data_IF_092713458348
#
_entry.id   IF_092713458348
#
_cell.length_a   1.000
_cell.length_b   1.000
_cell.length_c   1.000
_cell.angle_alpha   90.00
_cell.angle_beta   90.00
_cell.angle_gamma   90.00
#
_symmetry.space_group_name_H-M   'P 1'
#
loop_
_entity.id
_entity.type
_entity.pdbx_description
1 polymer ?
#
# COMPACT_ATOMS: atom_id res chain seq x y z
N UNK A 1 1.74 -20.84 -6.18
CA UNK A 1 1.36 -20.52 -7.87
C UNK A 1 0.98 -19.32 -7.41
N UNK A 2 1.48 -18.60 -8.54
CA UNK A 2 1.45 -17.25 -8.51
C UNK A 2 0.04 -17.02 -8.74
N UNK A 3 -0.79 -15.37 -8.05
CA UNK A 3 -1.86 -14.82 -8.14
C UNK A 3 -2.17 -14.26 -9.99
N UNK A 4 -1.48 -14.76 -10.88
CA UNK A 4 -1.82 -14.49 -12.27
C UNK A 4 -2.95 -14.23 -12.99
N UNK A 5 -4.11 -14.56 -12.29
CA UNK A 5 -5.43 -14.28 -12.69
C UNK A 5 -6.37 -13.37 -11.66
N UNK A 6 -5.89 -12.36 -10.77
CA UNK A 6 -6.53 -11.21 -10.59
C UNK A 6 -7.02 -10.02 -11.49
N UNK A 7 -7.58 -9.74 -11.09
CA UNK A 7 -8.77 -8.71 -11.44
C UNK A 7 -7.44 -7.58 -12.04
N UNK A 8 -7.54 -7.33 -13.28
CA UNK A 8 -6.64 -5.90 -13.72
C UNK A 8 -7.06 -4.75 -13.17
N UNK A 9 -6.94 -3.81 -12.61
CA UNK A 9 -7.19 -2.45 -12.30
C UNK A 9 -6.55 -1.45 -12.79
N UNK A 10 -6.50 -0.64 -12.86
CA UNK A 10 -6.23 0.65 -13.52
C UNK A 10 -6.31 1.79 -12.13
N UNK A 11 -4.83 2.18 -12.32
CA UNK A 11 -4.77 3.54 -11.18
C UNK A 11 -3.94 4.89 -12.21
N UNK A 12 -4.54 5.71 -12.55
CA UNK A 12 -4.30 7.00 -13.32
C UNK A 12 -3.23 5.94 -14.48
N UNK A 13 -2.00 6.07 -14.87
CA UNK A 13 -1.39 5.48 -15.94
C UNK A 13 -0.85 4.24 -15.46
N UNK A 14 -1.24 3.70 -14.17
CA UNK A 14 -0.19 2.40 -13.83
C UNK A 14 -1.37 1.21 -13.93
N UNK A 15 -1.16 -0.32 -14.11
CA UNK A 15 -1.88 -1.30 -13.73
C UNK A 15 -1.12 -2.18 -12.53
N UNK A 16 -2.23 -2.82 -11.94
CA UNK A 16 -2.06 -3.91 -10.72
C UNK A 16 -3.09 -4.73 -10.96
N UNK A 17 -2.66 -5.96 -10.50
CA UNK A 17 -3.50 -7.60 -10.69
C UNK A 17 -2.95 -7.79 -11.99
N UNK A 18 -3.49 -8.91 -12.05
CA UNK A 18 -3.66 -9.93 -13.51
C UNK A 18 -1.83 -10.21 -13.85
N UNK A 19 -1.20 -10.55 -13.19
CA UNK A 19 0.36 -10.86 -13.06
C UNK A 19 0.89 -9.51 -13.61
N UNK A 20 0.32 -8.61 -13.92
CA UNK A 20 1.58 -7.42 -13.78
C UNK A 20 2.33 -7.00 -12.89
N UNK A 21 3.61 -6.20 -12.82
CA UNK A 21 4.39 -6.66 -11.92
C UNK A 21 4.07 -6.05 -10.34
N UNK A 22 4.66 -6.07 -9.29
CA UNK A 22 4.02 -5.54 -7.64
C UNK A 22 4.69 -4.45 -8.23
N UNK A 23 3.78 -3.30 -8.11
CA UNK A 23 3.92 -2.17 -7.73
C UNK A 23 4.02 -1.17 -6.08
N UNK A 24 5.35 -0.47 -5.87
CA UNK A 24 5.62 -0.14 -4.98
C UNK A 24 4.63 1.32 -4.42
N UNK A 25 4.01 1.55 -3.75
CA UNK A 25 3.20 2.46 -3.16
C UNK A 25 4.07 3.43 -1.74
N UNK A 26 3.70 4.33 -1.74
CA UNK A 26 4.42 5.39 -0.19
C UNK A 26 2.92 5.75 0.35
N UNK A 27 3.88 6.67 1.35
CA UNK A 27 2.48 7.67 1.69
C UNK A 27 3.04 8.96 2.22
N UNK A 28 2.65 10.10 1.99
CA UNK A 28 3.15 11.37 2.44
C UNK A 28 3.10 11.42 3.73
N UNK A 29 3.97 11.98 4.59
CA UNK A 29 3.63 12.66 5.99
C UNK A 29 3.61 14.46 6.13
N UNK A 30 3.41 14.94 5.18
CA UNK A 30 3.50 16.13 4.88
C UNK A 30 1.39 16.65 5.31
N UNK A 31 1.30 17.87 5.71
CA UNK A 31 -0.21 18.24 5.37
C UNK A 31 -0.80 18.57 3.93
N UNK A 32 -1.34 17.72 3.81
CA UNK A 32 -1.88 17.71 1.95
C UNK A 32 -2.47 19.03 1.53
N UNK A 33 -2.87 19.97 2.49
CA UNK A 33 -3.19 21.11 2.15
C UNK A 33 -1.63 22.32 1.85
N UNK A 34 -0.64 22.05 2.47
CA UNK A 34 0.69 22.17 1.97
C UNK A 34 1.40 21.40 1.41
N UNK A 35 0.26 22.10 -0.06
CA UNK A 35 0.54 21.37 -1.13
C UNK A 35 2.14 22.02 -1.76
N UNK A 36 3.23 22.68 -1.46
CA UNK A 36 4.68 22.70 -1.64
C UNK A 36 5.55 21.92 -1.11
N UNK A 37 5.32 21.71 0.20
CA UNK A 37 5.83 20.26 0.85
C UNK A 37 5.48 19.13 0.39
N UNK A 38 4.17 18.77 0.00
CA UNK A 38 3.43 17.67 -0.68
C UNK A 38 3.82 16.75 -1.91
N UNK A 39 4.12 18.69 -2.66
CA UNK A 39 4.84 18.13 -3.80
C UNK A 39 6.27 18.05 -3.73
N UNK A 40 7.18 18.31 -3.41
CA UNK A 40 8.45 18.18 -2.50
C UNK A 40 9.02 16.97 -1.94
N UNK A 41 7.76 16.76 -1.38
CA UNK A 41 7.77 15.04 -0.72
C UNK A 41 7.76 13.96 -1.84
N UNK A 42 6.77 14.35 -2.72
CA UNK A 42 6.64 13.04 -3.87
C UNK A 42 7.39 13.47 -4.83
N UNK A 43 8.26 14.55 -5.13
CA UNK A 43 9.52 14.26 -6.42
C UNK A 43 10.40 13.33 -5.62
N UNK A 44 10.98 13.71 -4.02
CA UNK A 44 11.61 12.81 -3.59
C UNK A 44 11.63 11.36 -3.87
N UNK A 45 9.93 10.88 -3.35
CA UNK A 45 9.45 9.52 -3.15
C UNK A 45 9.42 8.83 -4.76
N UNK A 46 8.59 10.17 -5.69
CA UNK A 46 9.38 9.12 -7.22
C UNK A 46 10.80 9.02 -7.75
N UNK A 47 11.67 9.96 -6.91
CA UNK A 47 13.53 9.42 -7.65
C UNK A 47 13.55 8.71 -6.76
N UNK A 48 12.96 7.78 -5.68
CA UNK A 48 13.05 6.50 -4.82
C UNK A 48 12.75 5.44 -5.55
N UNK A 49 11.70 5.51 -6.31
CA UNK A 49 11.17 4.89 -7.38
C UNK A 49 9.80 4.17 -6.62
N UNK A 50 9.01 5.40 -6.01
CA UNK A 50 7.50 5.26 -5.58
C UNK A 50 6.87 4.76 -6.82
N UNK A 51 5.26 3.87 -7.21
CA UNK A 51 5.16 3.83 -8.41
C UNK A 51 3.67 4.58 -8.13
N UNK A 52 3.15 5.03 -7.03
CA UNK A 52 1.87 5.51 -6.56
C UNK A 52 2.03 5.91 -5.31
N UNK A 53 1.31 7.21 -5.18
CA UNK A 53 1.70 8.01 -3.76
C UNK A 53 0.06 8.05 -3.21
N UNK A 54 0.12 8.11 -1.77
CA UNK A 54 -0.96 8.29 -1.19
C UNK A 54 -0.51 9.28 -0.44
N UNK A 55 -2.33 10.09 -0.46
CA UNK A 55 -1.75 11.36 0.57
C UNK A 55 -3.02 11.15 1.49
N UNK A 56 -2.90 11.99 2.80
CA UNK A 56 -4.21 12.05 3.85
C UNK A 56 -5.10 13.16 3.48
N UNK A 57 -6.43 12.91 3.48
CA UNK A 57 -7.33 13.97 3.56
C UNK A 57 -8.48 14.18 4.81
N UNK A 58 -7.69 14.60 5.80
CA UNK A 58 -8.88 15.03 6.89
C UNK A 58 -9.92 16.53 6.54
N UNK A 59 -9.73 17.21 5.33
CA UNK A 59 -10.38 18.36 5.65
C UNK A 59 -10.73 18.28 4.01
N UNK A 60 -11.49 19.37 4.03
CA UNK A 60 -11.85 20.06 2.19
C UNK A 60 -10.77 20.63 1.82
N UNK A 61 -10.07 21.39 2.53
CA UNK A 61 -9.09 21.97 1.84
C UNK A 61 -7.92 21.28 1.51
N UNK A 62 -7.37 19.94 2.38
CA UNK A 62 -6.84 18.86 1.79
C UNK A 62 -7.36 18.01 0.34
N UNK A 63 -8.69 18.09 0.37
CA UNK A 63 -9.04 17.36 -0.95
C UNK A 63 -9.36 18.43 -1.97
N UNK A 64 -9.52 19.53 -1.76
CA UNK A 64 -9.35 20.39 -2.92
C UNK A 64 -7.85 20.99 -3.09
N UNK A 65 -6.83 20.76 -2.31
CA UNK A 65 -5.33 20.90 -2.45
C UNK A 65 -4.65 20.23 -3.67
N UNK A 66 -5.55 18.94 -3.92
CA UNK A 66 -5.27 17.65 -5.05
C UNK A 66 -4.87 17.93 -6.22
N UNK A 67 -6.48 19.18 -6.20
CA UNK A 67 -5.92 19.34 -8.04
C UNK A 67 -5.14 20.14 -8.05
N UNK A 68 -4.15 21.05 -7.51
CA UNK A 68 -2.83 21.65 -7.53
C UNK A 68 -1.63 20.95 -7.62
N UNK A 69 -1.87 19.77 -6.41
CA UNK A 69 -0.43 18.78 -6.56
C UNK A 69 -0.75 17.96 -7.18
N UNK A 70 -1.65 17.26 -8.22
CA UNK A 70 -2.22 16.42 -9.37
C UNK A 70 -1.22 16.96 -10.74
N UNK A 71 -1.08 17.99 -10.66
CA UNK A 71 -0.54 19.15 -11.79
C UNK A 71 1.14 18.97 -11.75
N UNK A 72 1.60 19.05 -10.96
CA UNK A 72 2.57 19.00 -10.13
C UNK A 72 3.48 17.80 -10.09
N UNK A 73 2.91 16.73 -10.10
CA UNK A 73 3.57 15.06 -9.88
C UNK A 73 3.52 14.53 -11.06
N UNK A 74 3.79 13.29 -10.81
CA UNK A 74 4.09 12.37 -12.35
C UNK A 74 3.39 10.93 -12.08
N UNK A 75 3.29 10.62 -10.88
CA UNK A 75 2.59 9.10 -10.58
C UNK A 75 1.10 9.98 -10.14
N UNK A 76 0.38 8.24 -10.09
CA UNK A 76 -0.89 8.37 -9.51
C UNK A 76 -0.95 8.62 -8.22
N UNK A 77 -2.21 9.14 -7.69
CA UNK A 77 -2.27 9.77 -6.04
C UNK A 77 -3.39 9.52 -5.96
N UNK A 78 -3.60 8.71 -4.52
CA UNK A 78 -4.48 7.90 -3.70
C UNK A 78 -4.98 8.82 -2.86
N UNK A 79 -6.19 9.40 -2.36
CA UNK A 79 -6.71 10.09 -1.35
C UNK A 79 -7.26 9.05 -0.66
N UNK A 80 -6.92 8.97 0.99
CA UNK A 80 -6.78 8.47 2.17
C UNK A 80 -7.96 8.89 2.75
N UNK A 81 -9.30 8.28 2.71
CA UNK A 81 -10.22 8.80 3.37
C UNK A 81 -10.76 8.00 4.67
N UNK A 82 -11.00 8.41 6.01
CA UNK A 82 -11.21 7.61 7.10
C UNK A 82 -12.92 7.33 7.45
N UNK A 83 -13.78 8.86 7.34
CA UNK A 83 -15.06 8.98 7.60
C UNK A 83 -16.10 9.62 6.97
N UNK A 84 -16.01 10.80 6.61
CA UNK A 84 -16.54 11.56 5.96
C UNK A 84 -16.87 11.41 4.26
N UNK A 85 -17.72 11.27 3.66
CA UNK A 85 -17.95 10.78 2.29
C UNK A 85 -17.89 11.87 1.15
N UNK A 86 -18.11 13.47 1.90
CA UNK A 86 -17.95 14.26 1.48
C UNK A 86 -16.38 14.70 0.49
N UNK A 87 -15.70 14.61 2.02
CA UNK A 87 -13.82 14.07 1.32
C UNK A 87 -13.80 13.16 0.29
N UNK A 88 -14.67 11.90 0.14
CA UNK A 88 -13.95 11.05 -0.82
C UNK A 88 -14.41 11.89 -2.16
N UNK A 89 -15.45 12.09 -1.97
CA UNK A 89 -16.47 12.75 -3.36
C UNK A 89 -15.59 14.03 -3.76
N UNK A 90 -15.07 14.82 -3.00
CA UNK A 90 -14.44 16.29 -3.25
C UNK A 90 -12.65 16.09 -3.90
N UNK A 91 -12.41 14.68 -3.57
CA UNK A 91 -10.69 14.26 -3.19
C UNK A 91 -11.30 13.61 -5.01
N UNK A 92 -12.23 12.88 -5.50
CA UNK A 92 -11.84 12.28 -6.87
C UNK A 92 -12.09 13.56 -7.89
N UNK A 93 -13.36 14.55 -7.73
CA UNK A 93 -13.24 16.00 -8.14
C UNK A 93 -12.45 16.69 -8.62
N UNK A 94 -11.39 16.48 -7.35
CA UNK A 94 -9.92 17.45 -7.08
C UNK A 94 -9.16 16.54 -8.39
N UNK A 95 -9.26 15.18 -8.74
CA UNK A 95 -8.82 14.78 -9.68
C UNK A 95 -7.54 13.51 -9.36
N UNK A 96 -7.78 12.91 -7.58
CA UNK A 96 -7.85 11.51 -7.30
C UNK A 96 -7.38 10.81 -7.98
N UNK A 97 -6.41 9.70 -8.46
CA UNK A 97 -6.76 8.57 -9.42
C UNK A 97 -7.20 7.34 -8.86
N UNK A 98 -7.49 7.30 -7.62
CA UNK A 98 -7.99 5.99 -6.70
C UNK A 98 -8.63 6.42 -5.11
N UNK A 99 -9.52 6.31 -4.36
CA UNK A 99 -9.86 6.48 -3.45
C UNK A 99 -9.23 5.41 -2.43
N UNK A 100 -8.99 4.99 -1.00
CA UNK A 100 -9.28 4.64 -0.15
C UNK A 100 -10.41 4.77 1.15
N UNK A 101 -10.96 3.48 1.13
CA UNK A 101 -12.32 3.96 1.99
C UNK A 101 -12.20 2.86 2.72
N UNK A 102 -13.27 2.84 4.04
CA UNK A 102 -13.21 1.54 4.82
C UNK A 102 -14.70 2.16 4.94
N UNK A 103 -15.96 1.08 4.40
CA UNK A 103 -17.12 1.46 4.24
C UNK A 103 -18.24 1.75 5.56
N UNK A 104 -17.56 0.41 6.48
CA UNK A 104 -18.49 0.61 7.77
C UNK A 104 -18.11 1.96 8.79
N UNK A 105 -17.13 2.51 8.62
CA UNK A 105 -16.28 3.97 8.97
C UNK A 105 -17.34 5.02 8.28
N UNK A 106 -17.44 5.27 6.87
CA UNK A 106 -18.46 6.02 6.21
C UNK A 106 -19.88 6.31 6.63
N UNK A 107 -20.49 4.95 7.28
CA UNK A 107 -21.46 4.92 8.01
C UNK A 107 -22.65 4.79 6.73
N UNK A 108 -23.72 5.35 6.71
CA UNK A 108 -24.81 5.10 6.05
C UNK A 108 -25.26 4.77 4.49
N UNK A 109 -25.97 3.54 4.37
CA UNK A 109 -25.37 2.93 3.09
C UNK A 109 -25.50 4.21 1.81
N UNK A 110 -26.78 5.20 2.00
CA UNK A 110 -26.83 6.47 0.92
C UNK A 110 -25.35 7.19 0.56
N UNK A 111 -24.44 6.72 1.66
CA UNK A 111 -23.13 7.98 2.05
C UNK A 111 -22.00 7.37 1.03
N UNK A 112 -22.38 5.85 1.62
CA UNK A 112 -21.33 4.97 0.65
C UNK A 112 -21.85 5.06 -0.86
N UNK A 113 -22.65 4.94 -1.38
CA UNK A 113 -23.44 4.91 -2.49
C UNK A 113 -23.13 6.49 -3.18
N UNK A 114 -23.58 7.43 -2.41
CA UNK A 114 -22.63 8.53 -3.14
C UNK A 114 -21.21 8.72 -3.30
N UNK A 115 -20.20 8.29 -2.73
CA UNK A 115 -18.84 7.76 -3.02
C UNK A 115 -19.08 6.69 -4.04
N UNK A 116 -19.60 5.59 -4.02
CA UNK A 116 -19.59 4.72 -4.94
C UNK A 116 -19.65 4.52 -6.24
N UNK A 117 -20.85 6.05 -6.59
CA UNK A 117 -21.84 6.70 -8.17
C UNK A 117 -20.64 7.62 -8.37
N UNK A 118 -19.65 8.48 -7.31
CA UNK A 118 -19.11 9.30 -7.99
C UNK A 118 -17.63 8.54 -8.45
N UNK A 119 -17.35 7.43 -7.97
CA UNK A 119 -16.20 6.42 -8.37
C UNK A 119 -16.55 5.90 -9.85
N UNK A 120 -17.47 5.89 -9.97
CA UNK A 120 -18.15 5.56 -11.63
C UNK A 120 -18.38 6.30 -12.20
N UNK A 121 -18.34 7.50 -12.12
CA UNK A 121 -18.65 8.74 -12.78
C UNK A 121 -17.58 8.95 -13.47
N UNK A 122 -16.30 8.92 -12.55
CA UNK A 122 -15.19 9.16 -12.88
C UNK A 122 -14.24 7.86 -13.27
N UNK A 123 -14.74 6.29 -13.02
CA UNK A 123 -13.77 5.75 -13.41
C UNK A 123 -12.45 5.51 -12.91
N UNK A 124 -12.70 5.83 -11.52
CA UNK A 124 -11.78 5.19 -10.66
C UNK A 124 -11.21 4.28 -9.89
N UNK A 125 -10.89 3.65 -9.07
CA UNK A 125 -10.63 2.15 -8.41
C UNK A 125 -11.16 2.62 -6.99
N UNK A 126 -11.55 2.09 -6.18
CA UNK A 126 -11.93 2.46 -4.90
C UNK A 126 -11.00 1.06 -3.90
N UNK A 127 -10.26 1.67 -2.39
CA UNK A 127 -9.47 0.70 -1.95
C UNK A 127 -10.32 0.35 -1.42
N UNK A 128 -10.45 -0.92 -0.72
CA UNK A 128 -11.57 -1.70 0.40
C UNK A 128 -10.29 -1.72 1.67
N UNK A 129 -10.21 -1.12 2.53
CA UNK A 129 -9.52 -1.77 3.58
C UNK A 129 -8.89 -1.55 4.92
N UNK A 130 -9.61 -2.69 5.42
CA UNK A 130 -9.29 -3.44 6.57
C UNK A 130 -8.54 -3.73 7.41
N UNK A 131 -8.25 -3.17 9.01
CA UNK A 131 -7.30 -2.78 9.76
C UNK A 131 -7.60 -3.68 11.52
N UNK A 132 -6.57 -4.70 12.06
CA UNK A 132 -6.92 -5.05 13.12
C UNK A 132 -7.14 -4.33 14.44
N UNK A 133 -6.63 -3.16 14.20
CA UNK A 133 -6.94 -2.30 15.12
C UNK A 133 -8.20 -1.44 15.44
N UNK A 134 -9.41 -1.84 13.95
CA UNK A 134 -10.36 -1.53 13.78
C UNK A 134 -11.53 -2.23 13.33
N UNK A 135 -11.33 -3.47 13.78
CA UNK A 135 -12.16 -4.50 13.53
C UNK A 135 -13.69 -4.40 14.29
N UNK A 136 -14.67 -4.40 13.65
CA UNK A 136 -16.18 -4.33 14.29
C UNK A 136 -16.30 -5.64 15.07
N UNK A 137 -17.47 -4.78 16.58
CA UNK A 137 -17.26 -5.43 17.83
C UNK A 137 -18.45 -6.96 17.53
N UNK A 138 -18.95 -7.15 16.53
CA UNK A 138 -19.82 -7.88 16.23
C UNK A 138 -18.84 -8.86 15.53
N UNK A 139 -17.57 -8.80 14.80
CA UNK A 139 -16.64 -10.01 14.32
C UNK A 139 -16.12 -10.10 15.75
N UNK A 140 -15.59 -9.06 16.67
CA UNK A 140 -14.64 -9.37 17.97
C UNK A 140 -15.26 -10.37 18.44
N UNK A 141 -16.77 -10.28 18.76
CA UNK A 141 -17.31 -11.11 19.65
C UNK A 141 -17.77 -12.12 19.17
N UNK A 142 -18.03 -12.38 18.04
CA UNK A 142 -17.73 -13.85 16.95
C UNK A 142 -16.88 -14.82 17.06
N UNK A 143 -15.86 -14.10 16.66
CA UNK A 143 -14.37 -14.71 16.64
C UNK A 143 -13.51 -14.70 18.43
N UNK A 144 -14.53 -14.16 19.68
CA UNK A 144 -13.77 -14.80 20.25
C UNK A 144 -12.42 -12.90 20.72
N UNK A 145 -11.75 -12.66 19.54
CA UNK A 145 -11.08 -11.58 19.32
C UNK A 145 -10.51 -11.03 17.97
N UNK A 146 -9.75 -10.73 17.84
CA UNK A 146 -8.92 -10.41 16.77
C UNK A 146 -8.39 -11.60 15.68
N UNK A 147 -9.09 -12.33 15.05
CA UNK A 147 -8.45 -13.65 14.01
C UNK A 147 -7.74 -13.02 12.66
N UNK A 148 -7.44 -13.89 11.93
CA UNK A 148 -7.47 -14.41 10.51
C UNK A 148 -8.65 -14.19 10.08
N UNK A 149 -9.42 -15.17 10.48
CA UNK A 149 -10.76 -15.53 9.88
C UNK A 149 -11.86 -13.89 10.14
N UNK A 150 -11.91 -13.28 11.21
CA UNK A 150 -12.67 -12.12 11.14
C UNK A 150 -11.88 -10.99 10.28
N UNK A 151 -10.96 -10.71 10.30
CA UNK A 151 -10.47 -9.99 9.60
C UNK A 151 -10.46 -9.71 7.91
N UNK A 152 -10.64 -11.21 7.39
CA UNK A 152 -10.89 -11.73 6.25
C UNK A 152 -12.89 -11.44 5.72
N UNK A 153 -13.39 -11.83 6.91
CA UNK A 153 -14.77 -11.67 6.95
C UNK A 153 -15.29 -9.97 7.01
N UNK A 154 -14.34 -8.92 8.05
CA UNK A 154 -14.86 -7.88 7.53
C UNK A 154 -14.81 -7.65 6.58
N UNK A 155 -13.45 -7.84 5.69
CA UNK A 155 -13.01 -7.21 4.31
C UNK A 155 -14.10 -7.75 3.03
N UNK A 156 -14.66 -9.04 3.21
CA UNK A 156 -15.28 -9.35 2.19
C UNK A 156 -17.02 -8.64 2.56
N UNK A 157 -17.56 -8.29 3.96
CA UNK A 157 -18.61 -7.99 4.07
C UNK A 157 -18.41 -6.51 3.67
N UNK A 158 -17.07 -5.48 3.73
CA UNK A 158 -16.86 -4.13 3.66
C UNK A 158 -16.78 -4.34 1.68
N UNK A 159 -16.76 -4.98 1.05
CA UNK A 159 -16.62 -5.46 -0.59
C UNK A 159 -17.50 -5.57 -1.05
N UNK A 160 -18.46 -6.85 -0.55
CA UNK A 160 -19.77 -6.66 -0.84
C UNK A 160 -20.74 -5.61 -0.87
N UNK A 161 -20.34 -4.84 -0.10
CA UNK A 161 -21.06 -3.26 -0.12
C UNK A 161 -21.12 -2.66 -1.26
N UNK A 162 -19.93 -2.28 -1.67
CA UNK A 162 -19.53 -2.28 -2.94
C UNK A 162 -19.80 -2.55 -4.24
N UNK A 163 -19.52 -3.72 -3.91
CA UNK A 163 -20.47 -4.67 -5.14
C UNK A 163 -21.93 -4.94 -5.08
N UNK A 164 -22.30 -4.60 -3.96
CA UNK A 164 -24.12 -4.17 -4.47
C UNK A 164 -24.44 -3.36 -4.85
N UNK A 165 -23.53 -1.80 -4.58
CA UNK A 165 -24.08 -0.61 -5.18
C UNK A 165 -23.64 -0.90 -6.77
N UNK A 166 -23.39 -2.30 -7.34
CA UNK A 166 -22.66 -2.23 -8.57
C UNK A 166 -21.68 -1.77 -8.92
N UNK A 167 -20.24 -1.75 -8.29
CA UNK A 167 -19.05 -1.58 -8.69
C UNK A 167 -18.23 -2.68 -8.34
N UNK A 168 -17.37 -2.94 -8.99
CA UNK A 168 -16.13 -3.52 -9.49
C UNK A 168 -14.85 -3.79 -9.65
N UNK A 169 -14.70 -2.42 -9.92
CA UNK A 169 -13.17 -1.14 -9.49
C UNK A 169 -12.06 -1.43 -8.58
N UNK A 170 -12.25 -2.67 -7.78
CA UNK A 170 -12.18 -2.72 -6.23
C UNK A 170 -10.67 -3.46 -5.92
N UNK A 171 -9.68 -2.56 -5.21
CA UNK A 171 -8.83 -3.57 -4.36
C UNK A 171 -8.94 -3.71 -3.29
N UNK A 172 -8.00 -4.86 -2.77
CA UNK A 172 -8.69 -5.22 -0.99
C UNK A 172 -6.90 -4.87 -0.49
N UNK A 173 -7.37 -4.52 0.91
CA UNK A 173 -6.09 -4.54 2.00
C UNK A 173 -6.68 -4.98 3.19
N UNK A 174 -6.12 -5.86 3.96
CA UNK A 174 -5.99 -6.51 5.19
C UNK A 174 -4.65 -6.02 6.09
N UNK A 175 -4.50 -5.23 7.00
CA UNK A 175 -3.47 -4.93 7.36
C UNK A 175 -3.80 -5.99 9.13
N UNK A 176 -2.60 -5.92 9.61
CA UNK A 176 -2.35 -6.23 10.77
C UNK A 176 -0.75 -5.50 11.38
N UNK A 177 -0.65 -5.23 12.76
CA UNK A 177 0.80 -5.15 13.28
C UNK A 177 1.13 -6.82 13.88
N UNK A 178 0.49 -7.88 13.64
CA UNK A 178 1.15 -8.62 14.19
C UNK A 178 1.19 -9.60 12.79
N UNK A 179 2.47 -9.97 12.14
CA UNK A 179 3.13 -10.55 11.15
C UNK A 179 2.26 -12.01 10.68
N UNK A 180 2.26 -13.04 12.07
CA UNK A 180 1.97 -14.07 11.27
C UNK A 180 0.28 -13.90 10.96
N UNK A 181 -0.41 -13.39 11.99
CA UNK A 181 -2.00 -13.32 11.61
C UNK A 181 -1.83 -12.67 10.22
N UNK A 182 -1.17 -11.64 9.72
CA UNK A 182 -0.99 -10.96 8.51
C UNK A 182 -1.53 -11.83 7.38
N UNK A 183 -0.08 -13.01 7.44
CA UNK A 183 0.03 -14.22 6.77
C UNK A 183 -1.24 -14.67 6.44
N UNK A 184 -1.83 -15.13 7.75
CA UNK A 184 -2.74 -15.91 7.53
C UNK A 184 -4.21 -15.08 6.99
N UNK A 185 -3.94 -14.39 7.64
CA UNK A 185 -5.30 -13.48 6.53
C UNK A 185 -4.85 -13.08 5.09
N UNK A 186 -4.13 -13.18 4.67
CA UNK A 186 -3.75 -12.65 3.47
C UNK A 186 -3.83 -13.74 2.30
N UNK A 187 -3.45 -15.42 3.51
CA UNK A 187 -3.65 -16.53 2.86
C UNK A 187 -4.87 -16.47 2.33
N UNK A 188 -5.98 -16.67 3.44
CA UNK A 188 -7.20 -17.10 3.56
C UNK A 188 -7.92 -16.55 2.50
N UNK A 189 -7.99 -14.86 2.46
CA UNK A 189 -8.42 -14.21 1.19
C UNK A 189 -8.34 -14.30 0.10
N UNK A 190 -6.86 -14.89 -0.50
CA UNK A 190 -6.30 -15.12 -1.47
C UNK A 190 -7.47 -16.10 -2.00
N UNK A 191 -7.79 -17.15 -1.39
CA UNK A 191 -8.63 -17.95 -1.64
C UNK A 191 -9.89 -17.66 -2.00
N UNK A 192 -10.56 -16.68 -1.63
CA UNK A 192 -11.76 -15.99 -1.37
C UNK A 192 -12.80 -14.77 -2.87
N UNK A 193 -10.99 -14.61 -2.95
CA UNK A 193 -11.46 -13.16 -4.26
C UNK A 193 -10.75 -13.38 -5.13
N UNK A 194 -10.75 -12.44 -6.38
CA UNK A 194 -9.84 -12.45 -7.57
C UNK A 194 -9.36 -10.85 -7.62
N UNK A 195 -10.45 -9.89 -6.73
CA UNK A 195 -9.46 -8.62 -6.44
C UNK A 195 -8.15 -8.58 -6.29
N UNK A 196 -7.48 -7.34 -6.58
CA UNK A 196 -5.94 -7.24 -6.33
C UNK A 196 -5.87 -6.85 -4.93
N UNK A 197 -4.30 -7.48 -4.35
CA UNK A 197 -4.18 -7.13 -3.19
C UNK A 197 -3.32 -6.23 -2.79
N UNK A 198 -3.45 -4.91 -2.07
CA UNK A 198 -2.71 -4.43 -1.36
C UNK A 198 -1.97 -5.03 -0.19
N UNK A 199 -0.99 -5.29 -0.02
CA UNK A 199 0.02 -5.84 0.88
C UNK A 199 1.06 -5.20 1.78
N UNK A 200 0.51 -4.79 2.64
CA UNK A 200 1.80 -3.86 4.24
C UNK A 200 1.66 -4.64 5.47
N UNK A 201 2.78 -4.58 6.34
CA UNK A 201 2.60 -4.68 7.91
C UNK A 201 2.49 -3.31 8.51
N UNK A 202 1.21 -3.37 9.37
CA UNK A 202 1.31 -1.87 9.50
C UNK A 202 2.22 -2.11 10.96
N UNK A 203 2.12 -0.96 11.55
CA UNK A 203 2.48 0.12 12.76
C UNK A 203 4.31 -1.45 12.82
N UNK A 204 4.73 -1.34 12.01
CA UNK A 204 6.14 -1.71 12.02
C UNK A 204 7.18 -1.67 12.83
N UNK A 205 6.96 0.08 13.48
CA UNK A 205 7.97 0.50 14.23
C UNK A 205 8.62 1.15 13.54
N UNK A 206 10.31 1.77 13.80
CA UNK A 206 10.98 2.40 13.95
C UNK A 206 11.76 1.70 12.81
N UNK A 207 12.71 2.66 11.89
CA UNK A 207 13.61 1.97 10.86
C UNK A 207 14.08 0.46 11.03
N UNK A 208 15.25 0.15 12.03
CA UNK A 208 15.44 -1.34 12.02
C UNK A 208 14.36 -2.30 12.41
N UNK A 209 13.75 -2.27 13.22
CA UNK A 209 12.43 -3.42 13.78
C UNK A 209 11.70 -3.26 13.10
N UNK A 210 11.23 -1.96 12.33
CA UNK A 210 9.96 -2.07 10.98
C UNK A 210 10.87 -2.93 9.90
N UNK A 211 11.79 -2.40 9.31
CA UNK A 211 12.29 -3.36 8.77
C UNK A 211 12.26 -5.04 9.10
N UNK A 212 13.02 -5.03 9.99
CA UNK A 212 12.97 -7.05 9.73
C UNK A 212 11.30 -7.16 9.64
N UNK A 213 10.54 -6.53 10.67
CA UNK A 213 9.51 -6.97 10.56
C UNK A 213 8.26 -6.97 9.18
N UNK A 214 8.29 -5.36 8.71
CA UNK A 214 8.23 -6.12 6.95
C UNK A 214 8.61 -6.57 6.58
N UNK A 215 9.79 -7.00 6.36
CA UNK A 215 10.47 -7.81 5.62
C UNK A 215 10.09 -9.22 5.67
N UNK A 216 10.25 -9.82 6.82
CA UNK A 216 9.54 -11.00 7.21
C UNK A 216 7.91 -11.24 6.43
N UNK A 217 6.86 -10.81 7.25
CA UNK A 217 5.46 -10.57 6.73
C UNK A 217 5.76 -10.25 5.24
N UNK A 218 6.25 -9.58 4.55
CA UNK A 218 5.78 -9.79 3.00
C UNK A 218 7.05 -10.69 2.64
N UNK A 219 7.45 -10.91 2.96
CA UNK A 219 8.62 -11.97 2.54
C UNK A 219 7.94 -13.09 2.51
N UNK A 220 7.14 -13.80 3.19
CA UNK A 220 6.25 -14.95 3.16
C UNK A 220 5.16 -14.85 2.19
N UNK A 221 4.70 -13.66 2.56
CA UNK A 221 3.24 -13.63 1.72
C UNK A 221 3.31 -13.00 0.19
N UNK A 222 4.75 -12.61 -0.59
CA UNK A 222 4.88 -12.20 -1.38
C UNK A 222 5.71 -13.38 -2.24
N UNK A 223 6.53 -14.20 -1.19
CA UNK A 223 6.78 -15.84 -2.08
C UNK A 223 5.75 -16.60 -1.92
N UNK A 224 4.70 -16.71 -1.72
CA UNK A 224 3.46 -17.64 -2.11
C UNK A 224 3.14 -16.91 -3.52
N UNK A 225 3.13 -16.04 -3.80
CA UNK A 225 3.16 -15.19 -4.83
C UNK A 225 1.45 -14.40 -4.41
N UNK A 226 1.25 -13.54 -3.66
CA UNK A 226 -0.14 -12.68 -3.18
C UNK A 226 0.48 -11.52 -2.95
N UNK A 227 -0.64 -10.65 -3.78
CA UNK A 227 -0.13 -9.38 -3.48
C UNK A 227 0.73 -9.02 -4.91
N UNK A 228 -0.42 -7.66 -5.33
CA UNK A 228 -0.30 -7.15 -6.52
C UNK A 228 -0.20 -5.71 -6.35
N UNK A 229 -0.11 -5.29 -5.00
CA UNK A 229 0.72 -4.05 -4.90
C UNK A 229 1.60 -3.66 -3.26
N UNK A 230 2.76 -2.98 -3.17
CA UNK A 230 3.34 -3.36 -1.63
C UNK A 230 3.40 -2.06 -1.02
N UNK A 231 3.20 -1.47 0.34
CA UNK A 231 3.76 -0.54 1.32
C UNK A 231 4.47 -1.22 2.73
N UNK A 232 5.62 -0.95 2.79
CA UNK A 232 6.01 -0.74 3.81
C UNK A 232 5.67 0.24 4.77
N UNK A 233 5.51 0.26 6.22
CA UNK A 233 4.87 1.24 6.74
C UNK A 233 6.09 1.58 8.28
N UNK A 234 6.61 2.10 8.29
CA UNK A 234 7.81 3.23 9.39
C UNK A 234 7.63 4.21 10.14
N UNK A 235 7.31 4.14 11.04
CA UNK A 235 8.13 5.51 11.59
C UNK A 235 9.19 6.30 11.68
N UNK A 236 9.39 6.96 9.93
CA UNK A 236 10.34 7.40 10.02
C UNK A 236 9.95 8.33 8.47
N UNK A 237 10.86 8.76 7.64
CA UNK A 237 10.88 9.06 6.15
C UNK A 237 9.78 8.31 5.81
N UNK A 238 9.09 8.93 4.61
CA UNK A 238 8.32 7.92 3.81
C UNK A 238 9.50 7.55 2.91
N UNK A 239 10.81 7.77 2.06
CA UNK A 239 11.84 7.34 1.65
C UNK A 239 12.40 6.23 1.85
N UNK A 240 12.27 6.09 3.02
CA UNK A 240 13.01 4.77 3.61
C UNK A 240 12.08 3.53 3.43
N UNK A 241 10.33 3.65 3.08
CA UNK A 241 9.73 2.71 3.06
C UNK A 241 9.94 2.16 1.65
N UNK A 242 9.94 3.39 0.57
CA UNK A 242 10.31 2.83 -0.62
C UNK A 242 11.40 1.97 -0.91
N UNK A 243 12.56 2.48 -0.58
CA UNK A 243 14.12 1.80 -0.32
C UNK A 243 13.88 0.53 -0.02
N UNK A 244 13.51 0.24 1.32
CA UNK A 244 13.06 -1.03 1.94
C UNK A 244 12.33 -1.92 0.99
N UNK A 245 11.18 -1.38 0.37
CA UNK A 245 10.08 -2.20 -0.68
C UNK A 245 10.86 -2.44 -1.72
N UNK A 246 11.58 -1.92 -2.41
CA UNK A 246 12.35 -1.74 -3.75
C UNK A 246 13.65 -3.14 -2.97
N UNK A 247 14.25 -3.29 -2.35
CA UNK A 247 15.12 -4.05 -1.17
C UNK A 247 14.60 -5.56 -1.43
N UNK A 248 12.95 -5.85 -0.90
CA UNK A 248 12.39 -6.56 -0.71
C UNK A 248 11.62 -7.26 -1.94
N UNK A 249 11.24 -6.67 -3.13
CA UNK A 249 10.87 -6.85 -3.96
C UNK A 249 12.11 -7.34 -4.97
N UNK A 250 13.11 -7.08 -4.60
CA UNK A 250 14.69 -7.88 -5.62
C UNK A 250 15.23 -8.67 -4.63
N UNK A 251 15.02 -8.72 -3.52
CA UNK A 251 15.46 -10.32 -2.80
C UNK A 251 14.70 -11.06 -3.21
N UNK A 252 13.23 -11.19 -3.57
CA UNK A 252 12.25 -12.18 -3.57
C UNK A 252 12.33 -12.33 -5.20
N UNK A 253 13.32 -11.45 -6.26
CA UNK A 253 13.40 -11.81 -7.43
C UNK A 253 11.72 -10.92 -8.16
N UNK A 254 11.30 -10.23 -7.55
CA UNK A 254 9.64 -10.01 -8.22
C UNK A 254 10.03 -8.62 -8.92
N UNK A 255 10.86 -7.65 -8.69
CA UNK A 255 11.72 -6.15 -9.16
C UNK A 255 13.14 -6.83 -10.30
N UNK A 256 13.28 -6.37 -11.52
CA UNK A 256 13.98 -6.90 -11.51
C UNK A 256 15.10 -5.63 -11.87
N UNK A 257 16.47 -5.18 -12.25
CA UNK A 257 16.95 -3.97 -12.62
C UNK A 257 18.20 -3.85 -11.24
N UNK A 258 18.78 -2.90 -11.23
CA UNK A 258 19.47 -2.11 -10.05
C UNK A 258 21.04 -3.15 -10.06
N UNK A 259 22.05 -2.50 -9.32
CA UNK A 259 22.88 -3.52 -8.72
C UNK A 259 22.80 -4.14 -7.30
N UNK A 260 23.15 -5.50 -7.32
CA UNK A 260 22.68 -6.28 -6.46
C UNK A 260 24.58 -6.46 -5.45
N UNK A 261 24.86 -6.00 -4.12
CA UNK A 261 25.89 -6.10 -3.72
C UNK A 261 26.32 -7.14 -3.11
N UNK A 262 26.96 -8.42 -3.39
CA UNK A 262 26.95 -9.85 -2.35
C UNK A 262 28.40 -9.59 -1.98
N UNK A 263 28.03 -9.79 -0.46
CA UNK A 263 29.45 -9.61 0.80
C UNK A 263 29.41 -10.85 1.35
N UNK A 264 30.81 -11.58 1.96
CA UNK A 264 30.88 -12.19 2.81
C UNK A 264 30.69 -11.30 4.05
N UNK A 265 30.09 -12.31 5.12
CA UNK A 265 30.40 -11.91 6.59
C UNK A 265 30.97 -11.18 7.05
N UNK A 266 32.72 -11.83 6.25
CA UNK A 266 33.98 -11.84 7.05
C UNK A 266 34.09 -13.12 8.09
N UNK A 267 35.42 -13.69 8.14
CA UNK A 267 35.69 -14.33 9.17
C UNK A 267 37.43 -14.50 9.98
N UNK A 268 37.82 -15.22 10.32
CA UNK A 268 39.00 -15.22 10.80
C UNK A 268 40.41 -15.45 9.24
N UNK A 269 39.88 -15.58 8.54
CA UNK A 269 40.26 -15.47 7.12
C UNK A 269 40.59 -14.91 6.95
N UNK A 270 39.72 -13.06 6.32
CA UNK A 270 39.58 -11.57 5.69
C UNK A 270 41.39 -11.28 6.01
N UNK A 271 41.85 -10.73 5.13
CA UNK A 271 43.05 -10.16 4.92
C UNK A 271 42.82 -9.18 4.92
N UNK A 272 42.01 -8.39 4.47
CA UNK A 272 41.64 -6.49 3.81
C UNK A 272 40.36 -6.51 4.97
N UNK A 273 40.44 -4.95 4.74
CA UNK A 273 39.11 -4.18 5.45
C UNK A 273 37.50 -4.89 4.55
N UNK A 274 36.97 -5.82 3.94
CA UNK A 274 35.99 -5.92 3.46
C UNK A 274 34.75 -5.20 3.74
N UNK A 275 34.13 -4.70 5.43
CA UNK A 275 33.81 -4.13 5.36
C UNK A 275 32.94 -2.70 5.31
N UNK A 276 34.59 -2.16 5.11
CA UNK A 276 34.59 -1.09 4.34
C UNK A 276 34.46 -0.85 2.90
N UNK A 277 35.26 -1.69 2.65
CA UNK A 277 35.11 -1.23 0.88
C UNK A 277 33.67 -2.12 0.39
N UNK A 278 32.74 -3.42 0.87
CA UNK A 278 31.46 -3.52 0.98
C UNK A 278 30.36 -2.01 0.67
N UNK A 279 30.51 -1.16 1.94
CA UNK A 279 29.93 -0.27 2.48
C UNK A 279 29.98 0.73 1.43
N UNK A 280 31.62 1.08 0.62
CA UNK A 280 31.58 1.36 -0.61
C UNK A 280 31.23 1.35 -1.94
N UNK A 281 31.17 0.35 -2.02
CA UNK A 281 30.38 -0.61 -2.94
C UNK A 281 28.85 -0.28 -2.97
N UNK A 282 28.47 -0.70 -2.08
CA UNK A 282 27.15 -0.50 -1.95
C UNK A 282 26.24 1.01 -1.81
N UNK A 283 27.30 1.85 -1.27
CA UNK A 283 26.89 3.31 -1.58
C UNK A 283 27.02 3.88 -2.97
N UNK A 284 27.91 3.32 -3.59
CA UNK A 284 28.48 3.94 -5.19
C UNK A 284 26.77 3.64 -6.05
N UNK A 285 26.67 2.23 -5.59
CA UNK A 285 25.58 1.65 -6.53
C UNK A 285 24.27 2.08 -6.21
N UNK A 286 23.99 2.64 -5.04
CA UNK A 286 22.86 2.66 -4.31
C UNK A 286 21.76 3.67 -5.07
N UNK A 287 22.05 4.48 -6.12
CA UNK A 287 21.38 5.19 -7.45
C UNK A 287 21.33 4.54 -8.70
N UNK A 288 21.57 3.50 -8.75
CA UNK A 288 22.08 2.72 -10.34
C UNK A 288 20.60 1.75 -10.02
N UNK A 289 19.69 2.20 -10.88
CA UNK A 289 18.24 1.11 -11.27
C UNK A 289 18.95 1.55 -12.60
N UNK A 290 19.20 0.25 -13.53
CA UNK A 290 19.45 -0.36 -14.47
C UNK A 290 19.17 -1.30 -15.04
#
# INVERSE_FOLDING_TARGET
MFRDHTRVIQIGDRKIGGGNPVLIQSMCNTKTENVAATVEQIHRLEEAGCDIIRVAVPTMEAAAAIREIKKQIHIPLVADIHFDYRLAIAAIESGADKIRINPGNIGARERVKAVVDKAKEYGIPIRVGVNSGSLEKDLLEKYGGVTAEALVESALKEVAVVEELGYDNIVISIKSSDVLMCVAAHELIAKKTDYPLHVGITESGTLLSGNIKSSVGLGIILHEGIGDTIRVSLTGDPVEEVKSAKLILRTLGLRKGGVEVVSCPTCGRTQIDLIHLANQVENMVSGMDL
#
